data_IF_074398040048
#
_entry.id   IF_074398040048
#
_cell.length_a   1.000
_cell.length_b   1.000
_cell.length_c   1.000
_cell.angle_alpha   90.00
_cell.angle_beta   90.00
_cell.angle_gamma   90.00
#
_symmetry.space_group_name_H-M   'P 1'
#
loop_
_entity.id
_entity.type
_entity.pdbx_description
1 polymer ?
#
# COMPACT_ATOMS: atom_id res chain seq x y z
N UNK A 1 -15.20 10.56 14.61
CA UNK A 1 -15.26 10.63 12.95
C UNK A 1 -15.54 9.53 12.57
N UNK A 2 -16.17 9.13 11.17
CA UNK A 2 -16.25 8.19 10.29
C UNK A 2 -15.13 8.24 9.22
N UNK A 3 -15.01 6.89 9.07
CA UNK A 3 -14.22 6.37 7.55
C UNK A 3 -14.48 7.29 6.73
N UNK A 4 -15.52 7.59 6.25
CA UNK A 4 -16.16 8.62 5.26
C UNK A 4 -15.61 9.87 5.26
N UNK A 5 -16.03 10.29 6.77
CA UNK A 5 -15.64 11.67 6.74
C UNK A 5 -13.65 12.25 6.90
N UNK A 6 -12.75 11.18 7.37
CA UNK A 6 -11.75 11.21 7.56
C UNK A 6 -11.31 11.05 6.07
N UNK A 7 -11.44 10.32 5.08
CA UNK A 7 -11.01 10.50 4.12
C UNK A 7 -11.60 11.89 3.20
N UNK A 8 -12.49 12.18 3.31
CA UNK A 8 -13.03 13.55 2.66
C UNK A 8 -11.63 14.41 3.10
N UNK A 9 -11.42 14.91 4.47
CA UNK A 9 -10.60 15.33 5.21
C UNK A 9 -9.02 15.18 4.44
N UNK A 10 -8.27 13.60 4.57
CA UNK A 10 -7.52 12.83 3.82
C UNK A 10 -7.68 13.68 2.16
N UNK A 11 -8.12 13.71 1.71
CA UNK A 11 -8.58 14.23 0.24
C UNK A 11 -8.23 15.58 -0.02
N UNK A 12 -8.81 15.95 0.83
CA UNK A 12 -8.69 17.98 1.09
C UNK A 12 -7.49 18.43 1.34
N UNK A 13 -6.50 17.57 2.19
CA UNK A 13 -5.31 17.94 2.70
C UNK A 13 -4.51 17.59 1.64
N UNK A 14 -4.38 16.73 1.11
CA UNK A 14 -3.45 16.36 0.10
C UNK A 14 -4.03 16.63 -1.87
N UNK A 15 -5.12 17.48 -1.75
CA UNK A 15 -4.94 17.80 -2.70
C UNK A 15 -5.71 16.97 -4.15
N UNK A 16 -6.64 15.53 -3.79
CA UNK A 16 -7.02 14.92 -4.17
C UNK A 16 -8.29 14.92 -4.59
N UNK A 17 -8.75 14.06 -5.38
CA UNK A 17 -10.43 14.26 -6.06
C UNK A 17 -11.37 14.02 -4.59
N UNK A 18 -12.63 14.09 -4.65
CA UNK A 18 -13.35 13.74 -3.28
C UNK A 18 -13.43 12.21 -3.48
N UNK A 19 -13.43 11.70 -4.52
CA UNK A 19 -13.39 10.62 -4.68
C UNK A 19 -12.15 9.12 -4.66
N UNK A 20 -11.05 10.20 -4.13
CA UNK A 20 -9.58 9.82 -4.12
C UNK A 20 -9.10 9.48 -5.40
N UNK A 21 -9.66 9.95 -6.41
CA UNK A 21 -9.12 9.84 -7.61
C UNK A 21 -9.82 8.48 -8.71
N UNK A 22 -10.76 7.73 -7.83
CA UNK A 22 -11.78 6.07 -8.15
C UNK A 22 -11.82 6.70 -10.19
N UNK A 23 -13.07 7.82 -10.30
CA UNK A 23 -13.40 8.24 -11.23
C UNK A 23 -12.31 8.54 -12.61
N UNK A 24 -10.86 8.75 -11.93
CA UNK A 24 -10.00 8.88 -12.76
C UNK A 24 -9.84 7.71 -13.96
N UNK A 25 -9.22 8.00 -14.96
CA UNK A 25 -9.15 6.89 -16.17
C UNK A 25 -7.47 6.18 -15.74
N UNK A 26 -6.95 7.33 -15.45
CA UNK A 26 -5.07 7.69 -15.12
C UNK A 26 -4.85 7.98 -13.16
N UNK A 27 -3.64 7.42 -12.85
CA UNK A 27 -3.25 8.06 -11.81
C UNK A 27 -1.79 8.17 -11.97
N UNK A 28 -1.22 9.21 -10.89
CA UNK A 28 0.05 9.66 -11.18
C UNK A 28 0.69 8.95 -10.03
N UNK A 29 1.83 9.00 -10.12
CA UNK A 29 2.80 8.46 -9.18
C UNK A 29 4.15 9.76 -9.19
N UNK A 30 4.27 10.20 -8.39
CA UNK A 30 4.82 11.44 -8.64
C UNK A 30 6.55 11.20 -7.85
N UNK A 31 7.74 11.11 -9.06
CA UNK A 31 9.22 10.87 -8.46
C UNK A 31 9.76 11.99 -7.79
N UNK A 32 10.61 12.65 -7.68
CA UNK A 32 11.48 13.91 -7.00
C UNK A 32 12.00 14.28 -8.83
N UNK A 33 12.07 13.47 -9.51
CA UNK A 33 12.80 14.37 -11.15
C UNK A 33 11.64 13.76 -12.14
N UNK A 34 10.46 13.01 -11.97
CA UNK A 34 9.25 12.44 -13.26
C UNK A 34 8.04 12.20 -12.51
N UNK A 35 7.52 12.48 -13.20
CA UNK A 35 5.82 12.08 -13.05
C UNK A 35 5.76 10.50 -13.75
N UNK A 36 5.08 9.58 -12.95
CA UNK A 36 4.36 8.27 -13.87
C UNK A 36 3.40 8.33 -14.41
N UNK A 37 2.34 8.20 -15.44
CA UNK A 37 0.99 8.24 -15.34
C UNK A 37 1.02 6.80 -15.98
N UNK A 38 -0.25 6.50 -14.86
CA UNK A 38 -0.25 4.85 -15.36
C UNK A 38 -1.77 4.49 -15.58
N UNK A 39 -2.21 3.42 -16.06
CA UNK A 39 -4.09 3.41 -16.29
C UNK A 39 -4.46 2.78 -14.92
N UNK A 40 -5.81 3.34 -14.52
CA UNK A 40 -6.23 3.53 -13.59
C UNK A 40 -7.66 2.30 -13.58
N UNK A 41 -7.01 1.06 -13.50
CA UNK A 41 -7.48 -0.04 -13.88
C UNK A 41 -8.96 -0.12 -12.63
N UNK A 42 -10.17 -1.09 -13.04
CA UNK A 42 -10.98 -1.69 -12.40
C UNK A 42 -10.60 -2.02 -10.89
N UNK A 43 -9.79 -2.69 -11.16
CA UNK A 43 -9.19 -3.38 -9.29
C UNK A 43 -8.43 -2.69 -8.54
N UNK A 44 -8.27 -1.43 -9.33
CA UNK A 44 -7.78 0.30 -8.35
C UNK A 44 -8.31 0.38 -7.80
N UNK A 45 -9.47 0.95 -8.66
CA UNK A 45 -10.82 2.06 -8.28
C UNK A 45 -11.28 1.04 -7.57
N UNK A 46 -11.73 -0.38 -7.65
CA UNK A 46 -12.13 -0.93 -6.36
C UNK A 46 -11.67 -1.01 -5.17
N UNK A 47 -10.33 -0.40 -4.44
CA UNK A 47 -9.26 -1.08 -3.40
C UNK A 47 -8.69 0.41 -3.09
N UNK A 48 -8.88 1.36 -3.99
CA UNK A 48 -7.93 2.72 -3.29
C UNK A 48 -8.90 3.02 -1.91
N UNK A 49 -9.55 3.45 -1.92
CA UNK A 49 -10.35 3.76 -1.38
C UNK A 49 -9.59 3.03 0.89
N UNK A 50 -9.24 1.69 0.40
CA UNK A 50 -8.61 0.64 1.42
C UNK A 50 -7.26 1.14 1.54
N UNK A 51 -7.04 1.42 0.34
CA UNK A 51 -5.55 1.75 0.56
C UNK A 51 -5.36 3.67 1.55
N UNK A 52 -5.81 4.23 1.30
CA UNK A 52 -6.07 5.67 1.82
C UNK A 52 -6.26 5.23 3.40
N UNK A 53 -7.15 4.61 3.70
CA UNK A 53 -7.61 4.33 5.02
C UNK A 53 -6.33 3.94 5.52
N UNK A 54 -5.46 3.13 4.88
CA UNK A 54 -4.61 2.82 5.63
C UNK A 54 -3.54 3.80 6.18
N UNK A 55 -3.43 5.04 5.68
CA UNK A 55 -2.18 6.49 5.82
C UNK A 55 -3.11 6.87 6.74
N UNK A 56 -5.09 7.02 6.83
CA UNK A 56 -5.73 7.63 8.05
C UNK A 56 -5.18 6.55 9.41
N UNK A 57 -5.67 5.40 9.28
CA UNK A 57 -5.08 4.80 10.49
C UNK A 57 -3.93 4.87 11.21
N UNK A 58 -3.15 4.94 10.58
CA UNK A 58 -1.58 4.84 10.64
C UNK A 58 -0.72 6.58 10.91
N UNK A 59 -1.56 7.61 10.40
CA UNK A 59 -1.43 8.93 10.45
C UNK A 59 0.07 9.58 9.61
N UNK A 60 0.17 8.66 8.28
CA UNK A 60 1.11 8.41 7.44
C UNK A 60 0.82 9.53 6.14
N UNK A 61 1.49 10.40 6.02
CA UNK A 61 1.66 10.81 4.55
C UNK A 61 1.82 10.55 3.62
N UNK A 62 1.14 11.33 2.42
CA UNK A 62 1.52 10.87 1.03
C UNK A 62 3.13 10.72 0.44
N UNK A 63 3.96 11.19 0.83
CA UNK A 63 5.37 11.17 0.84
C UNK A 63 5.62 9.89 0.51
N UNK A 64 7.06 9.79 -0.26
CA UNK A 64 7.30 7.97 -0.09
C UNK A 64 7.79 7.88 1.08
N UNK A 65 8.21 8.35 2.33
CA UNK A 65 8.45 7.72 3.49
C UNK A 65 6.66 7.25 4.35
N UNK A 66 5.66 8.65 3.65
CA UNK A 66 4.49 7.73 4.36
C UNK A 66 4.26 6.28 3.44
N UNK A 67 4.11 6.48 2.32
CA UNK A 67 4.21 5.56 1.30
C UNK A 67 4.78 3.95 1.83
N UNK A 68 5.80 4.01 2.19
CA UNK A 68 6.53 3.06 2.64
C UNK A 68 6.43 2.07 3.79
N UNK A 69 5.91 2.89 5.04
CA UNK A 69 5.44 2.71 6.08
C UNK A 69 4.22 1.65 5.45
N UNK A 70 3.22 2.12 4.29
CA UNK A 70 1.49 1.46 4.13
C UNK A 70 2.47 0.19 3.55
N UNK A 71 3.63 0.47 2.43
CA UNK A 71 4.12 -0.80 1.61
C UNK A 71 3.90 -1.97 2.74
N UNK A 72 5.51 -1.48 3.95
CA UNK A 72 5.52 -2.66 4.80
C UNK A 72 4.19 -3.21 5.44
N UNK A 73 3.54 -2.65 6.03
CA UNK A 73 2.47 -2.61 6.57
C UNK A 73 1.54 -3.49 5.65
N UNK A 74 0.89 -3.57 4.03
CA UNK A 74 0.11 -4.31 3.03
C UNK A 74 0.89 -5.69 2.75
N UNK A 75 2.15 -5.88 3.00
CA UNK A 75 2.73 -6.86 2.77
C UNK A 75 2.53 -8.00 3.76
N UNK A 76 3.20 -7.30 5.23
CA UNK A 76 2.84 -8.00 6.42
C UNK A 76 1.13 -8.35 7.00
N UNK A 77 0.06 -7.58 6.25
CA UNK A 77 -1.00 -8.16 6.60
C UNK A 77 -1.85 -9.11 5.22
N UNK A 78 -1.02 -9.05 4.49
CA UNK A 78 -0.81 -10.04 3.29
C UNK A 78 -1.55 -9.95 2.09
N UNK A 79 -1.50 -8.24 1.93
CA UNK A 79 -2.10 -7.58 0.36
C UNK A 79 -1.38 -8.29 -0.70
N UNK A 80 -0.36 -9.02 -0.96
CA UNK A 80 0.37 -9.44 -1.68
C UNK A 80 -0.65 -10.93 -2.01
N UNK A 81 -1.32 -11.65 -1.22
CA UNK A 81 -2.27 -12.79 -1.85
C UNK A 81 -3.41 -12.13 -3.06
N UNK A 82 -3.59 -10.71 -2.94
CA UNK A 82 -5.28 -10.10 -3.89
C UNK A 82 -4.63 -9.51 -5.21
N UNK A 83 -4.34 -10.29 -6.18
CA UNK A 83 -4.07 -10.24 -7.70
C UNK A 83 -5.16 -9.14 -7.87
N UNK A 84 -4.77 -8.26 -8.44
CA UNK A 84 -3.03 -7.89 -9.22
C UNK A 84 -3.03 -6.90 -8.03
N UNK A 85 -3.54 -6.30 -7.09
CA UNK A 85 -3.25 -4.97 -6.75
C UNK A 85 -1.72 -5.75 -5.64
N UNK A 86 -1.67 -6.78 -4.96
CA UNK A 86 -1.05 -7.23 -4.35
C UNK A 86 0.85 -7.18 -4.89
N UNK A 87 0.92 -7.18 -6.41
CA UNK A 87 1.82 -6.58 -7.42
C UNK A 87 2.43 -5.70 -7.00
N UNK A 88 1.21 -4.44 -7.24
CA UNK A 88 1.56 -3.41 -6.54
C UNK A 88 2.36 -2.82 -5.03
N UNK A 89 1.98 -3.59 -4.36
CA UNK A 89 2.33 -3.62 -2.74
C UNK A 89 3.78 -3.91 -3.03
N UNK A 90 4.11 -5.33 -3.44
CA UNK A 90 5.39 -5.81 -3.80
C UNK A 90 6.19 -4.82 -4.18
N UNK A 91 6.00 -3.91 -5.12
CA UNK A 91 6.87 -3.19 -6.02
C UNK A 91 7.31 -1.50 -5.48
N UNK A 92 5.71 -1.50 -4.59
CA UNK A 92 6.02 -0.38 -3.82
C UNK A 92 6.96 -0.50 -2.41
N UNK A 93 7.13 -1.77 -2.02
CA UNK A 93 8.04 -2.50 -0.77
C UNK A 93 9.37 -2.20 -1.14
N UNK A 94 9.52 -2.86 -2.51
CA UNK A 94 11.16 -2.67 -3.31
C UNK A 94 11.55 -1.61 -3.28
N UNK A 95 10.67 -0.77 -3.56
CA UNK A 95 11.24 1.07 -4.32
C UNK A 95 11.28 1.11 -2.82
N UNK A 96 10.36 1.45 -1.88
CA UNK A 96 10.61 1.70 -0.57
C UNK A 96 11.83 1.48 0.34
N UNK A 97 12.04 0.18 0.38
CA UNK A 97 13.46 -0.57 0.98
C UNK A 97 14.52 0.22 0.64
N UNK A 98 14.92 0.63 -0.94
CA UNK A 98 16.09 1.44 -1.09
C UNK A 98 16.07 2.62 -0.42
N UNK A 99 14.94 3.49 -0.39
CA UNK A 99 14.79 5.01 0.22
C UNK A 99 14.51 4.87 1.55
N UNK A 100 13.34 4.43 2.06
CA UNK A 100 12.82 4.58 3.52
C UNK A 100 12.99 2.93 4.18
N UNK A 101 14.06 2.29 4.15
CA UNK A 101 14.01 0.88 5.06
C UNK A 101 13.43 0.70 6.62
N UNK A 102 13.47 1.68 7.32
CA UNK A 102 13.19 2.13 8.48
C UNK A 102 11.97 2.15 8.63
N UNK A 103 10.83 2.79 7.83
CA UNK A 103 10.08 2.86 7.47
C UNK A 103 8.86 1.36 7.33
N UNK A 104 9.65 1.02 5.97
CA UNK A 104 9.15 -0.52 5.83
C UNK A 104 8.81 -1.50 7.12
N UNK A 105 10.09 -1.60 7.75
CA UNK A 105 10.39 -2.04 8.84
C UNK A 105 9.10 -1.70 9.87
N UNK A 106 8.91 -0.74 10.21
CA UNK A 106 7.69 0.14 10.87
C UNK A 106 6.27 -0.22 10.62
N UNK A 107 5.75 -0.61 9.26
CA UNK A 107 5.12 -0.79 9.05
C UNK A 107 4.86 -2.17 8.95
N UNK A 108 5.89 -2.96 8.36
CA UNK A 108 6.29 -4.36 8.77
C UNK A 108 5.14 -4.63 9.93
N UNK A 109 5.96 -4.12 11.07
CA UNK A 109 6.10 -4.37 12.21
C UNK A 109 4.23 -4.11 12.85
N UNK A 110 4.07 -2.88 12.47
CA UNK A 110 2.89 -2.74 12.63
C UNK A 110 1.55 -4.03 11.89
N UNK A 111 1.61 -4.11 10.85
CA UNK A 111 0.73 -4.87 10.18
C UNK A 111 0.90 -6.56 9.88
N UNK A 112 1.87 -7.04 10.54
CA UNK A 112 1.93 -8.49 11.46
C UNK A 112 1.08 -8.26 12.41
N UNK A 113 0.62 -7.40 13.57
CA UNK A 113 -0.22 -7.08 14.65
C UNK A 113 -1.63 -7.07 14.30
N UNK A 114 -1.71 -6.59 12.79
CA UNK A 114 -3.21 -6.70 12.48
C UNK A 114 -3.68 -7.55 11.70
N UNK A 115 -5.04 -7.27 11.39
CA UNK A 115 -5.57 -7.97 10.16
C UNK A 115 -5.89 -6.84 8.62
N UNK A 116 -5.72 -7.36 7.23
CA UNK A 116 -5.76 -6.28 6.36
C UNK A 116 -7.14 -6.21 6.43
N UNK A 117 -7.69 -4.69 5.89
CA UNK A 117 -8.71 -4.25 5.70
C UNK A 117 -9.75 -5.30 4.87
N UNK A 118 -8.97 -5.38 3.87
CA UNK A 118 -9.49 -6.00 2.67
C UNK A 118 -9.84 -7.64 3.16
N UNK A 119 -9.19 -8.34 4.48
CA UNK A 119 -9.85 -9.28 4.47
C UNK A 119 -11.04 -9.25 5.75
N UNK A 120 -11.36 -8.45 5.95
CA UNK A 120 -12.58 -7.86 7.11
C UNK A 120 -13.68 -8.68 5.83
N UNK A 121 -13.72 -8.55 4.51
CA UNK A 121 -14.56 -8.56 3.59
C UNK A 121 -15.98 -7.45 3.81
N UNK A 122 -15.77 -6.31 4.31
CA UNK A 122 -16.72 -5.83 4.31
C UNK A 122 -16.88 -4.66 3.26
N UNK A 123 -18.19 -4.33 2.84
CA UNK A 123 -18.43 -3.65 1.71
C UNK A 123 -18.54 -2.39 2.07
N UNK A 124 -17.93 -1.54 0.64
CA UNK A 124 -17.21 0.10 0.60
C UNK A 124 -18.12 0.57 1.63
N UNK A 125 -19.74 0.38 1.40
CA UNK A 125 -20.62 1.52 2.05
C UNK A 125 -20.68 1.39 3.44
N UNK A 126 -20.80 0.04 4.14
CA UNK A 126 -20.51 -0.38 5.45
C UNK A 126 -19.24 0.17 5.89
N UNK A 127 -18.64 -0.43 5.50
CA UNK A 127 -16.91 0.28 5.82
C UNK A 127 -16.92 1.62 6.15
N UNK A 128 -16.99 2.66 5.27
CA UNK A 128 -17.39 4.17 5.41
C UNK A 128 -18.36 4.84 5.99
N UNK A 129 -19.58 4.14 6.84
CA UNK A 129 -19.95 4.36 7.73
C UNK A 129 -19.32 4.12 9.44
N UNK A 130 -18.54 3.32 9.70
CA UNK A 130 -17.41 2.69 10.63
C UNK A 130 -16.65 4.02 11.11
N UNK A 131 -16.82 4.09 12.34
CA UNK A 131 -15.91 5.06 13.26
C UNK A 131 -14.80 4.66 12.42
N UNK A 132 -13.47 5.26 13.12
CA UNK A 132 -11.82 4.85 12.76
C UNK A 132 -11.86 3.91 14.13
N UNK A 133 -12.07 4.24 15.13
CA UNK A 133 -12.14 3.09 16.36
C UNK A 133 -12.49 2.27 16.10
N UNK A 134 -13.95 2.22 15.90
CA UNK A 134 -14.46 0.58 15.46
C UNK A 134 -13.63 0.04 14.18
N UNK A 135 -13.19 0.23 13.53
CA UNK A 135 -12.50 -0.31 12.37
C UNK A 135 -10.95 -0.40 13.03
N UNK A 136 -10.16 0.55 13.73
CA UNK A 136 -8.95 -0.18 14.57
C UNK A 136 -9.38 -1.22 15.56
N UNK A 137 -10.39 -1.70 15.86
CA UNK A 137 -10.72 -2.62 17.01
C UNK A 137 -10.73 -3.67 15.65
N UNK A 138 -11.94 -3.86 15.23
CA UNK A 138 -11.47 -4.87 14.31
C UNK A 138 -10.45 -5.15 13.54
N UNK A 139 -9.81 -4.73 12.93
CA UNK A 139 -8.32 -5.04 12.20
C UNK A 139 -7.12 -5.57 13.46
N UNK A 140 -7.76 -5.33 14.84
CA UNK A 140 -6.54 -5.50 15.88
C UNK A 140 -6.29 -7.00 15.82
N UNK A 141 -5.54 -7.75 15.75
CA UNK A 141 -5.43 -8.97 16.23
C UNK A 141 -5.25 -9.99 17.70
N UNK A 142 -5.74 -11.01 18.06
CA UNK A 142 -6.32 -11.22 19.71
C UNK A 142 -4.71 -11.27 20.35
N UNK A 143 -3.51 -11.95 19.59
CA UNK A 143 -2.76 -11.91 19.93
C UNK A 143 -1.39 -11.30 19.20
N UNK A 144 -0.98 -10.54 20.04
CA UNK A 144 0.75 -10.03 19.26
C UNK A 144 1.46 -10.92 19.01
N UNK A 145 1.72 -10.70 17.53
CA UNK A 145 2.80 -11.76 16.98
C UNK A 145 4.37 -10.82 16.83
N UNK A 146 5.43 -11.74 17.36
CA UNK A 146 6.25 -11.31 17.19
C UNK A 146 6.88 -11.41 15.84
N UNK A 147 8.19 -10.80 15.39
CA UNK A 147 8.75 -10.34 14.60
C UNK A 147 9.60 -11.56 13.99
N UNK A 148 9.07 -12.38 12.56
CA UNK A 148 9.82 -13.41 12.19
C UNK A 148 10.57 -12.78 11.30
N UNK A 149 12.18 -13.19 11.64
CA UNK A 149 13.09 -11.96 10.92
C UNK A 149 12.91 -12.61 9.20
N UNK A 150 13.55 -14.31 9.32
CA UNK A 150 13.16 -15.08 8.08
C UNK A 150 12.22 -14.52 6.85
N UNK A 151 11.10 -14.30 7.66
CA UNK A 151 9.77 -14.28 6.78
C UNK A 151 9.72 -12.74 6.04
N UNK A 152 10.26 -11.77 7.48
CA UNK A 152 10.57 -10.53 7.15
C UNK A 152 11.50 -10.13 5.42
N UNK A 153 12.32 -10.84 6.16
CA UNK A 153 14.11 -10.60 5.13
C UNK A 153 13.45 -11.43 3.41
N UNK A 154 12.75 -12.67 3.50
CA UNK A 154 11.86 -12.87 2.55
C UNK A 154 11.43 -12.00 1.47
N UNK A 155 10.31 -11.67 2.37
CA UNK A 155 9.64 -10.42 1.58
C UNK A 155 10.58 -9.41 1.05
N UNK A 156 11.44 -9.12 1.84
CA UNK A 156 12.46 -7.83 1.34
C UNK A 156 12.91 -8.52 0.01
N UNK A 157 13.65 -9.63 -0.09
CA UNK A 157 13.81 -10.26 -1.28
C UNK A 157 13.11 -10.48 -2.38
N UNK A 158 11.94 -11.30 -1.87
CA UNK A 158 10.95 -11.33 -3.39
C UNK A 158 10.64 -9.93 -3.48
N UNK A 159 10.51 -8.87 -2.83
CA UNK A 159 10.12 -7.44 -3.38
C UNK A 159 11.32 -6.37 -4.12
N UNK A 160 12.80 -6.96 -3.95
CA UNK A 160 13.60 -6.07 -4.42
C UNK A 160 13.54 -6.97 -5.88
N UNK A 161 13.36 -8.25 -5.63
CA UNK A 161 13.49 -8.84 -7.03
C UNK A 161 12.21 -8.50 -8.20
N UNK A 162 11.32 -8.31 -7.50
CA UNK A 162 9.88 -7.95 -7.94
C UNK A 162 10.19 -6.36 -8.74
N UNK A 163 11.02 -5.18 -7.96
CA UNK A 163 11.21 -3.92 -8.51
C UNK A 163 12.49 -4.02 -9.81
N UNK A 164 13.76 -4.95 -9.20
CA UNK A 164 14.73 -5.25 -10.22
C UNK A 164 14.33 -6.17 -11.54
N UNK A 165 13.38 -7.10 -11.93
CA UNK A 165 13.25 -7.61 -12.77
C UNK A 165 12.87 -7.18 -14.16
N UNK A 166 11.98 -5.83 -14.35
CA UNK A 166 12.17 -5.31 -15.72
C UNK A 166 12.87 -4.55 -16.02
N UNK A 167 13.68 -4.18 -15.21
CA UNK A 167 15.24 -3.80 -15.59
C UNK A 167 16.71 -5.04 -15.94
N UNK A 168 16.58 -6.31 -15.15
CA UNK A 168 16.50 -6.85 -15.61
C UNK A 168 16.24 -7.80 -17.02
N UNK A 169 14.90 -7.92 -17.51
CA UNK A 169 14.44 -7.95 -18.51
C UNK A 169 15.36 -7.06 -20.03
N UNK A 170 15.37 -5.84 -19.46
CA UNK A 170 16.04 -4.90 -20.11
C UNK A 170 16.91 -5.07 -20.57
N UNK A 171 17.95 -5.33 -19.49
CA UNK A 171 19.52 -5.70 -19.80
C UNK A 171 19.76 -6.61 -20.85
N UNK A 172 19.02 -8.07 -20.60
CA UNK A 172 19.21 -9.09 -21.01
C UNK A 172 18.32 -8.96 -22.49
N UNK A 173 17.89 -8.09 -22.89
CA UNK A 173 17.31 -7.86 -24.15
C UNK A 173 18.10 -7.25 -25.24
N UNK A 174 18.72 -6.20 -24.72
CA UNK A 174 19.35 -5.22 -25.27
C UNK A 174 21.47 -5.99 -25.54
N UNK A 175 21.66 -6.61 -23.92
CA UNK A 175 22.21 -8.10 -24.73
C UNK A 175 21.94 -9.15 -25.64
N UNK A 176 20.76 -9.41 -26.00
CA UNK A 176 20.83 -10.38 -26.54
C UNK A 176 20.76 -9.43 -28.54
N UNK A 177 20.14 -8.28 -28.38
CA UNK A 177 20.51 -7.66 -29.57
C UNK A 177 21.61 -7.31 -30.13
N UNK A 178 22.76 -6.98 -29.47
CA UNK A 178 24.14 -6.66 -29.34
C UNK A 178 24.56 -8.00 -30.01
#
# INVERSE_FOLDING_TARGET
MTVSESLQFFYKENNFPNDGGESKDFFELKFKLFTLKLPNSQFRKDVIHIHDIQHILYNCDTTWKGEAFIAGWEIATGLWKRFPIGFFSLWAMGFSLVFYPKEVFRGYKAGINTKGIIDLKIDKKTLLKLSLSELKKMIKKDKQQKLNWITFLFWCFISEIFVLFPFLLFIVSVFYFL
#
